data_IF_859172129469
#
_entry.id   IF_859172129469
#
_cell.length_a   1.000
_cell.length_b   1.000
_cell.length_c   1.000
_cell.angle_alpha   90.00
_cell.angle_beta   90.00
_cell.angle_gamma   90.00
#
_symmetry.space_group_name_H-M   'P 1'
#
loop_
_entity.id
_entity.type
_entity.pdbx_description
1 polymer ?
#
# COMPACT_ATOMS: atom_id res chain seq x y z
N UNK A 1 -20.43 10.50 -2.03
CA UNK A 1 -19.30 10.33 -2.55
C UNK A 1 -19.17 8.86 -2.78
N UNK A 2 -18.56 8.14 -4.46
CA UNK A 2 -18.49 6.82 -4.84
C UNK A 2 -17.47 6.38 -3.94
N UNK A 3 -17.54 5.58 -3.34
CA UNK A 3 -16.53 4.80 -2.19
C UNK A 3 -16.02 3.10 -3.10
N UNK A 4 -15.03 3.15 -4.10
CA UNK A 4 -14.16 1.91 -4.20
C UNK A 4 -13.64 1.55 -3.73
N UNK A 5 -13.41 0.09 -3.69
CA UNK A 5 -12.66 -0.63 -2.60
C UNK A 5 -12.41 -1.85 -3.49
N UNK A 6 -11.08 -2.11 -3.89
CA UNK A 6 -10.46 -3.10 -4.59
C UNK A 6 -9.27 -3.90 -4.10
N UNK A 7 -8.84 -5.02 -4.57
CA UNK A 7 -7.95 -5.41 -4.48
C UNK A 7 -7.08 -5.52 -2.86
N UNK A 8 -7.93 -4.88 -1.62
CA UNK A 8 -7.02 -5.05 -0.18
C UNK A 8 -7.20 -6.39 0.47
N UNK A 9 -6.52 -6.83 1.20
CA UNK A 9 -5.88 -7.79 1.74
C UNK A 9 -6.00 -7.95 3.06
N UNK A 10 -7.04 -8.45 3.92
CA UNK A 10 -6.71 -8.45 5.42
C UNK A 10 -6.87 -9.33 6.43
N UNK A 11 -6.14 -9.22 7.64
CA UNK A 11 -6.03 -10.39 8.43
C UNK A 11 -6.37 -10.00 9.69
N UNK A 12 -7.01 -10.62 10.40
CA UNK A 12 -6.60 -11.09 11.90
C UNK A 12 -6.56 -11.78 12.48
N UNK A 13 -5.52 -12.10 13.44
CA UNK A 13 -4.88 -13.24 14.41
C UNK A 13 -6.10 -13.28 15.19
N UNK A 14 -5.94 -14.59 15.69
CA UNK A 14 -6.79 -15.21 16.80
C UNK A 14 -6.53 -14.53 18.10
N UNK A 15 -5.35 -13.97 18.22
CA UNK A 15 -4.84 -13.05 19.44
C UNK A 15 -5.23 -11.66 19.81
N UNK A 16 -6.59 -11.42 19.15
CA UNK A 16 -6.60 -10.04 18.81
C UNK A 16 -7.89 -9.76 19.90
N UNK A 17 -7.89 -8.98 20.50
CA UNK A 17 -8.50 -8.69 21.68
C UNK A 17 -10.14 -8.36 22.05
N UNK A 18 -10.43 -8.09 20.77
CA UNK A 18 -11.72 -7.79 19.95
C UNK A 18 -11.92 -8.20 18.72
N UNK A 19 -13.15 -8.53 18.67
CA UNK A 19 -13.75 -8.90 16.88
C UNK A 19 -12.86 -8.15 16.33
N UNK A 20 -11.76 -7.83 15.17
CA UNK A 20 -11.77 -7.25 14.07
C UNK A 20 -12.85 -7.35 13.04
N UNK A 21 -13.04 -6.14 12.23
CA UNK A 21 -13.65 -6.21 11.42
C UNK A 21 -13.82 -5.26 10.07
N UNK A 22 -14.09 -5.81 9.04
CA UNK A 22 -14.19 -4.98 7.50
C UNK A 22 -15.19 -4.13 8.05
N UNK A 23 -15.05 -2.83 8.39
CA UNK A 23 -16.57 -1.82 8.21
C UNK A 23 -16.74 -0.78 7.42
N UNK A 24 -17.74 -1.34 6.33
CA UNK A 24 -17.88 -0.21 5.64
C UNK A 24 -19.43 0.57 5.80
N UNK A 25 -19.25 1.61 5.92
CA UNK A 25 -20.06 3.07 5.75
C UNK A 25 -21.14 2.55 6.74
N UNK A 26 -20.38 2.87 7.64
CA UNK A 26 -21.13 2.51 9.57
C UNK A 26 -21.89 3.32 9.97
N UNK A 27 -22.27 4.04 9.24
CA UNK A 27 -23.03 5.38 10.53
C UNK A 27 -23.62 6.46 9.84
N UNK A 28 -23.11 6.72 8.04
CA UNK A 28 -23.87 7.27 7.42
C UNK A 28 -24.34 7.32 5.68
N UNK A 29 -24.22 5.58 5.59
CA UNK A 29 -24.70 4.79 4.36
C UNK A 29 -23.54 5.26 3.27
N UNK A 30 -23.86 4.54 2.40
CA UNK A 30 -22.62 4.58 1.22
C UNK A 30 -24.06 4.36 0.00
N UNK A 31 -23.42 5.27 -1.08
CA UNK A 31 -24.18 5.32 -2.46
C UNK A 31 -23.36 4.58 -3.33
N UNK A 32 -23.75 3.86 -4.11
CA UNK A 32 -22.89 3.56 -5.52
C UNK A 32 -21.59 2.91 -4.75
N UNK A 33 -21.84 2.22 -4.26
CA UNK A 33 -20.51 1.97 -3.16
C UNK A 33 -19.78 0.23 -4.32
N UNK A 34 -18.63 0.25 -4.49
CA UNK A 34 -18.23 -0.66 -5.04
C UNK A 34 -17.39 -1.62 -3.73
N UNK A 35 -17.39 -2.60 -3.69
CA UNK A 35 -16.62 -3.56 -2.99
C UNK A 35 -16.05 -4.94 -4.42
N UNK A 36 -15.21 -5.08 -4.45
CA UNK A 36 -14.70 -5.57 -6.09
C UNK A 36 -13.33 -6.12 -5.81
N UNK A 37 -13.21 -7.88 -5.94
CA UNK A 37 -12.13 -7.93 -6.08
C UNK A 37 -11.10 -8.31 -4.66
N UNK A 38 -11.50 -8.26 -3.32
CA UNK A 38 -11.03 -7.95 -2.17
C UNK A 38 -10.76 -9.60 -1.37
N UNK A 39 -9.63 -9.48 -0.77
CA UNK A 39 -9.51 -10.78 0.24
C UNK A 39 -9.74 -10.21 1.90
N UNK A 40 -10.86 -10.26 2.15
CA UNK A 40 -11.26 -10.22 3.96
C UNK A 40 -11.05 -11.35 4.82
N UNK A 41 -10.73 -10.86 5.67
CA UNK A 41 -10.52 -12.26 6.97
C UNK A 41 -11.48 -11.42 7.76
N UNK A 42 -11.71 -12.05 8.96
CA UNK A 42 -12.41 -11.70 9.71
C UNK A 42 -14.08 -10.75 9.46
N UNK A 43 -15.14 -10.15 10.60
CA UNK A 43 -16.18 -9.88 10.11
C UNK A 43 -16.37 -9.07 9.09
N UNK A 44 -17.16 -9.10 8.15
CA UNK A 44 -17.82 -8.05 7.26
C UNK A 44 -18.87 -7.19 7.52
N UNK A 45 -19.00 -6.44 7.66
CA UNK A 45 -19.79 -5.65 7.88
C UNK A 45 -20.26 -4.61 6.69
N UNK A 46 -21.32 -4.61 6.17
CA UNK A 46 -22.09 -3.40 4.92
C UNK A 46 -23.39 -2.55 5.79
N UNK A 47 -22.48 -1.38 6.03
CA UNK A 47 -23.68 -0.47 6.61
C UNK A 47 -23.93 -0.91 7.95
N UNK A 48 -25.02 -0.32 8.86
CA UNK A 48 -25.25 -0.28 10.40
C UNK A 48 -26.66 0.29 10.17
N UNK A 49 -27.47 -0.57 11.70
CA UNK A 49 -28.93 0.04 12.05
C UNK A 49 -29.04 1.46 11.56
N UNK A 50 -30.29 1.28 10.67
CA UNK A 50 -30.92 2.23 9.77
C UNK A 50 -30.16 3.49 8.79
N UNK A 51 -29.12 2.61 8.51
CA UNK A 51 -28.36 3.47 7.26
C UNK A 51 -27.73 2.20 6.67
N UNK A 52 -28.35 1.95 5.69
CA UNK A 52 -28.21 1.26 4.35
C UNK A 52 -27.12 1.15 3.59
N UNK A 53 -26.97 0.61 3.03
CA UNK A 53 -25.73 0.78 1.45
C UNK A 53 -27.13 0.92 0.68
N UNK A 54 -26.53 1.85 -0.19
CA UNK A 54 -27.68 1.86 -1.27
C UNK A 54 -27.13 1.62 -2.54
N UNK A 55 -27.94 0.74 -3.72
CA UNK A 55 -27.04 0.95 -5.02
C UNK A 55 -25.57 0.34 -4.49
N UNK A 56 -25.19 -0.72 -4.07
CA UNK A 56 -23.77 -1.28 -4.36
C UNK A 56 -23.49 -2.59 -4.71
N UNK A 57 -22.20 -2.55 -5.40
CA UNK A 57 -22.31 -3.53 -6.33
C UNK A 57 -20.74 -4.18 -5.31
N UNK A 58 -21.47 -5.32 -4.69
CA UNK A 58 -20.47 -6.01 -4.59
C UNK A 58 -20.27 -7.68 -4.74
N UNK A 59 -18.87 -7.75 -5.40
CA UNK A 59 -18.71 -8.82 -5.80
C UNK A 59 -16.92 -9.55 -6.12
N UNK A 60 -16.96 -10.76 -6.37
CA UNK A 60 -15.46 -11.03 -6.82
C UNK A 60 -14.49 -11.29 -5.54
N UNK A 61 -15.21 -10.95 -4.26
CA UNK A 61 -14.58 -10.96 -2.67
C UNK A 61 -14.52 -12.42 -2.56
N UNK A 62 -13.26 -12.81 -2.00
CA UNK A 62 -13.17 -13.66 -0.71
C UNK A 62 -13.46 -13.41 0.74
N UNK A 63 -14.23 -13.64 1.21
CA UNK A 63 -14.85 -13.02 2.48
C UNK A 63 -14.43 -14.38 3.47
N UNK A 64 -13.68 -14.23 4.57
CA UNK A 64 -13.56 -15.46 4.98
C UNK A 64 -13.43 -14.92 6.52
N UNK A 65 -13.72 -16.12 7.13
CA UNK A 65 -13.39 -16.17 9.02
C UNK A 65 -14.32 -14.90 9.82
N UNK A 66 -15.51 -15.77 10.14
CA UNK A 66 -16.34 -14.48 11.90
C UNK A 66 -15.43 -15.07 12.70
N UNK A 67 -15.37 -14.27 13.32
CA UNK A 67 -14.75 -14.38 14.41
C UNK A 67 -15.78 -15.06 15.34
N UNK A 68 -15.23 -16.27 16.31
CA UNK A 68 -16.43 -16.76 16.70
C UNK A 68 -17.75 -16.40 17.54
N UNK A 69 -18.78 -17.29 16.95
CA UNK A 69 -20.12 -17.33 16.94
C UNK A 69 -20.55 -16.04 18.83
N UNK A 70 -19.09 -16.49 19.69
CA UNK A 70 -19.76 -15.52 20.82
C UNK A 70 -18.61 -13.98 20.99
N UNK A 71 -18.49 -13.77 19.79
CA UNK A 71 -18.03 -12.16 19.75
C UNK A 71 -18.79 -11.66 18.12
N UNK A 72 -19.94 -12.17 17.37
CA UNK A 72 -20.62 -11.42 16.59
C UNK A 72 -20.98 -12.69 15.44
N UNK A 73 -21.20 -11.31 14.35
CA UNK A 73 -21.27 -12.39 13.41
C UNK A 73 -20.37 -12.72 12.46
N UNK A 74 -20.62 -13.91 11.53
CA UNK A 74 -19.16 -13.13 10.47
C UNK A 74 -19.91 -12.67 9.18
N UNK A 75 -20.65 -12.65 9.11
CA UNK A 75 -21.56 -11.27 8.06
C UNK A 75 -22.48 -10.32 8.78
N UNK A 76 -22.42 -9.33 8.85
CA UNK A 76 -23.40 -8.18 9.01
C UNK A 76 -24.08 -7.29 8.18
N UNK A 77 -25.57 -7.13 8.42
CA UNK A 77 -26.06 -6.46 7.32
C UNK A 77 -26.39 -6.73 5.82
N UNK A 78 -25.50 -8.01 5.69
CA UNK A 78 -26.33 -8.93 4.61
C UNK A 78 -25.92 -10.41 4.67
N UNK A 79 -27.01 -10.50 3.63
CA UNK A 79 -26.17 -12.40 3.52
C UNK A 79 -25.92 -12.79 2.15
N UNK A 80 -25.29 -13.97 2.16
CA UNK A 80 -25.03 -14.46 1.06
C UNK A 80 -25.87 -14.45 -0.11
N UNK A 81 -26.99 -14.80 -0.36
CA UNK A 81 -28.19 -14.09 -1.22
C UNK A 81 -28.09 -12.68 -1.40
N UNK A 82 -27.61 -11.51 -0.58
CA UNK A 82 -27.76 -10.22 -1.38
C UNK A 82 -27.00 -9.86 -2.43
N UNK A 83 -25.45 -10.77 -2.13
CA UNK A 83 -24.07 -10.19 -2.79
C UNK A 83 -23.70 -11.70 -3.24
N UNK A 84 -24.55 -12.67 -4.58
CA UNK A 84 -24.01 -14.15 -4.66
C UNK A 84 -22.64 -14.46 -5.67
N UNK A 85 -22.58 -13.22 -6.15
CA UNK A 85 -21.14 -13.43 -6.83
C UNK A 85 -19.62 -13.14 -5.80
N UNK A 86 -19.93 -13.92 -4.76
CA UNK A 86 -18.59 -13.43 -4.10
C UNK A 86 -18.37 -15.10 -3.43
N UNK A 87 -17.21 -15.38 -2.61
CA UNK A 87 -16.73 -16.85 -2.64
C UNK A 87 -16.79 -16.17 -0.67
N UNK A 88 -17.61 -16.95 -0.28
CA UNK A 88 -17.95 -17.19 1.05
C UNK A 88 -17.41 -18.42 1.92
N UNK A 89 -16.23 -17.93 2.67
CA UNK A 89 -15.87 -19.42 3.74
C UNK A 89 -15.89 -18.98 5.12
N UNK A 90 -17.03 -19.64 5.94
CA UNK A 90 -17.30 -19.12 7.51
C UNK A 90 -15.93 -19.13 8.44
N UNK A 91 -15.13 -20.50 8.13
CA UNK A 91 -14.02 -20.85 8.55
C UNK A 91 -12.67 -20.02 7.81
N UNK A 92 -11.72 -19.74 8.46
CA UNK A 92 -10.56 -19.55 7.97
C UNK A 92 -9.55 -21.20 7.61
N UNK A 93 -8.93 -21.36 6.19
CA UNK A 93 -8.42 -22.50 6.10
C UNK A 93 -7.29 -22.60 6.96
N UNK A 94 -7.22 -23.96 7.17
CA UNK A 94 -6.31 -24.98 7.76
C UNK A 94 -4.90 -25.24 7.76
N UNK A 95 -4.97 -25.16 6.30
CA UNK A 95 -3.61 -25.49 5.28
C UNK A 95 -3.30 -24.76 4.07
N UNK A 96 -2.23 -24.72 3.48
CA UNK A 96 -1.68 -24.55 2.68
C UNK A 96 -1.63 -23.10 2.90
N UNK A 97 -0.45 -22.37 1.57
CA UNK A 97 -0.41 -20.67 1.96
C UNK A 97 -0.97 -20.28 0.68
N UNK A 98 -1.65 -18.86 1.11
CA UNK A 98 -2.03 -18.24 -0.12
C UNK A 98 -1.28 -17.36 -0.24
N UNK A 99 -0.62 -16.41 -1.73
CA UNK A 99 -0.14 -15.06 -1.75
C UNK A 99 -0.42 -14.42 -3.25
N UNK A 100 0.16 -12.91 -2.52
CA UNK A 100 -0.45 -12.34 -3.71
C UNK A 100 0.45 -11.43 -4.00
N UNK A 101 1.67 -11.04 -4.83
CA UNK A 101 1.87 -10.28 -5.65
C UNK A 101 1.35 -9.38 -6.67
N UNK A 102 1.58 -7.97 -5.52
CA UNK A 102 0.74 -6.78 -6.34
C UNK A 102 1.83 -5.58 -6.85
N UNK A 103 2.22 -5.71 -8.53
CA UNK A 103 3.03 -4.84 -8.95
C UNK A 103 2.44 -3.45 -8.92
N UNK A 104 3.37 -2.49 -8.47
CA UNK A 104 3.08 -1.10 -7.77
C UNK A 104 2.88 -0.38 -9.27
N UNK A 105 2.18 -0.20 -9.59
CA UNK A 105 1.43 0.87 -10.70
C UNK A 105 1.77 1.97 -10.84
N UNK A 106 2.55 2.62 -10.34
CA UNK A 106 3.53 4.18 -9.98
C UNK A 106 5.12 3.27 -10.36
N UNK A 107 5.55 2.69 -9.32
CA UNK A 107 6.87 2.41 -9.48
C UNK A 107 7.05 0.82 -9.86
N UNK A 108 8.04 0.69 -10.94
CA UNK A 108 8.24 -0.79 -10.96
C UNK A 108 8.96 -1.63 -10.87
N UNK A 109 9.86 -1.01 -9.67
CA UNK A 109 10.66 -1.30 -8.98
C UNK A 109 10.41 -1.57 -7.40
N UNK A 110 8.54 -1.57 -7.49
CA UNK A 110 8.04 -1.83 -6.27
C UNK A 110 7.37 -3.12 -6.70
N UNK A 111 7.00 -4.24 -5.24
CA UNK A 111 5.69 -5.02 -5.59
C UNK A 111 5.42 -5.07 -3.90
N UNK A 112 4.15 -5.25 -3.70
CA UNK A 112 3.91 -5.86 -2.19
C UNK A 112 3.33 -7.22 -2.91
N UNK A 113 4.22 -7.74 -1.37
CA UNK A 113 3.66 -9.60 -1.09
C UNK A 113 2.79 -9.58 -0.33
N UNK A 114 1.70 -10.25 -0.01
CA UNK A 114 0.81 -10.45 0.68
C UNK A 114 1.19 -11.78 1.09
N UNK A 115 1.26 -12.73 2.22
CA UNK A 115 1.26 -14.03 2.45
C UNK A 115 -0.33 -14.46 3.27
N UNK A 116 -0.49 -15.65 3.09
CA UNK A 116 -1.91 -15.70 4.39
C UNK A 116 -0.75 -17.44 4.22
N UNK A 117 -0.33 -17.77 5.44
CA UNK A 117 0.03 -18.92 5.74
C UNK A 117 0.16 -19.69 6.78
N UNK A 118 -1.37 -20.44 6.12
CA UNK A 118 -2.54 -21.30 7.25
C UNK A 118 -1.83 -22.42 7.99
N UNK A 119 -0.39 -22.96 7.58
CA UNK A 119 -0.13 -24.08 7.76
C UNK A 119 0.63 -23.82 9.08
N UNK A 120 0.98 -21.92 9.51
CA UNK A 120 2.32 -21.99 10.39
C UNK A 120 3.51 -22.16 10.07
N UNK A 121 3.72 -22.58 8.46
CA UNK A 121 5.37 -22.83 8.18
C UNK A 121 6.23 -21.89 8.58
N UNK A 122 7.45 -22.40 8.72
CA UNK A 122 8.39 -21.13 9.17
C UNK A 122 9.45 -20.75 7.69
N UNK A 123 8.62 -21.45 6.94
CA UNK A 123 9.09 -20.53 5.32
C UNK A 123 8.13 -20.83 4.14
N UNK A 124 8.17 -19.82 3.32
CA UNK A 124 6.53 -20.39 2.47
C UNK A 124 7.24 -20.35 0.98
N UNK A 125 7.15 -20.86 0.12
CA UNK A 125 7.77 -20.86 -1.28
C UNK A 125 7.06 -20.49 -2.04
N UNK A 126 7.29 -19.10 -2.59
CA UNK A 126 6.18 -18.37 -3.45
C UNK A 126 6.84 -17.88 -5.02
N UNK A 127 6.43 -17.82 -5.69
CA UNK A 127 6.70 -17.53 -7.17
C UNK A 127 6.35 -16.26 -7.31
N UNK A 128 7.61 -15.31 -7.70
CA UNK A 128 7.45 -14.10 -7.56
C UNK A 128 8.22 -13.84 -9.23
N UNK A 129 7.49 -14.24 -10.40
CA UNK A 129 7.00 -14.16 -11.69
C UNK A 129 6.45 -12.71 -12.08
N UNK A 130 5.51 -12.56 -11.22
CA UNK A 130 4.39 -11.22 -11.35
C UNK A 130 5.44 -10.23 -10.84
N UNK A 131 6.40 -10.29 -10.00
CA UNK A 131 6.96 -9.55 -10.01
C UNK A 131 8.14 -8.75 -10.97
N UNK A 132 7.96 -7.70 -10.45
CA UNK A 132 9.09 -6.80 -12.20
C UNK A 132 10.47 -7.40 -11.99
N UNK A 133 10.90 -8.57 -11.84
CA UNK A 133 12.13 -9.21 -11.30
C UNK A 133 12.90 -10.17 -12.26
N UNK A 134 14.13 -9.80 -13.29
CA UNK A 134 14.45 -10.80 -13.57
C UNK A 134 15.73 -11.91 -12.73
N UNK A 135 15.62 -13.07 -14.11
CA UNK A 135 16.53 -14.32 -13.33
C UNK A 135 18.09 -13.70 -12.94
N UNK A 136 18.54 -13.87 -12.19
CA UNK A 136 19.74 -13.50 -11.33
C UNK A 136 19.84 -12.04 -10.62
N UNK A 137 18.95 -11.50 -10.89
CA UNK A 137 18.88 -10.03 -10.22
C UNK A 137 19.08 -10.13 -9.04
N UNK A 138 19.43 -8.91 -8.29
CA UNK A 138 19.10 -8.78 -6.89
C UNK A 138 17.95 -8.42 -6.36
N UNK A 139 17.08 -8.57 -5.48
CA UNK A 139 16.01 -7.25 -4.84
C UNK A 139 15.81 -7.64 -3.16
N UNK A 140 14.94 -7.55 -2.52
CA UNK A 140 14.81 -7.10 -1.05
C UNK A 140 13.74 -7.13 -0.86
N UNK A 141 13.30 -8.48 0.38
CA UNK A 141 11.82 -8.15 0.71
C UNK A 141 12.01 -7.51 1.85
N UNK A 142 11.41 -6.42 2.12
CA UNK A 142 11.14 -5.61 3.47
C UNK A 142 9.75 -5.81 4.06
N UNK A 143 10.06 -6.30 5.55
CA UNK A 143 8.90 -6.65 6.34
C UNK A 143 8.07 -5.18 6.48
N UNK A 144 7.21 -4.97 6.47
CA UNK A 144 6.54 -3.89 6.68
C UNK A 144 6.12 -3.16 8.14
N UNK A 145 6.46 -4.55 8.75
CA UNK A 145 6.34 -4.48 10.35
C UNK A 145 7.60 -3.37 11.33
N UNK A 146 8.41 -3.84 10.23
CA UNK A 146 9.61 -3.00 10.37
C UNK A 146 10.65 -2.84 8.99
N UNK A 147 10.21 -1.71 8.60
CA UNK A 147 10.90 -1.54 7.36
C UNK A 147 12.40 -1.18 7.39
N UNK A 148 12.76 -0.30 8.24
CA UNK A 148 14.41 -0.07 8.15
C UNK A 148 15.28 -1.09 8.53
N UNK A 149 14.81 -1.94 9.91
CA UNK A 149 15.56 -3.20 10.37
C UNK A 149 15.51 -4.54 9.78
N UNK A 150 14.83 -4.71 9.22
CA UNK A 150 14.13 -6.12 8.82
C UNK A 150 14.06 -6.35 6.97
N UNK A 151 14.92 -6.13 6.65
CA UNK A 151 15.36 -6.50 5.12
C UNK A 151 16.05 -7.90 4.87
N UNK A 152 15.62 -8.69 3.64
CA UNK A 152 16.10 -9.86 3.11
C UNK A 152 16.63 -9.20 2.01
N UNK A 153 17.87 -9.61 1.81
CA UNK A 153 18.55 -9.81 0.33
C UNK A 153 18.13 -10.59 -0.34
N UNK A 154 17.34 -11.48 -1.26
CA UNK A 154 17.48 -12.30 -2.69
C UNK A 154 18.10 -12.01 -3.85
N UNK A 155 18.37 -13.15 -4.24
CA UNK A 155 18.90 -12.86 -5.89
C UNK A 155 17.71 -14.42 -6.56
N UNK A 156 16.78 -13.94 -7.74
CA UNK A 156 15.81 -14.34 -8.12
C UNK A 156 16.97 -15.70 -8.72
N UNK A 157 16.09 -16.87 -8.40
CA UNK A 157 16.44 -17.93 -9.00
C UNK A 157 15.98 -17.77 -10.12
N UNK A 158 16.59 -18.90 -11.32
CA UNK A 158 15.69 -19.37 -12.83
C UNK A 158 14.28 -19.66 -12.52
N UNK A 159 14.06 -20.68 -11.69
CA UNK A 159 12.60 -20.67 -11.62
C UNK A 159 11.46 -19.43 -11.35
N UNK A 160 11.99 -18.33 -10.40
CA UNK A 160 11.41 -17.54 -9.94
C UNK A 160 10.68 -17.69 -8.67
N UNK A 161 10.90 -18.95 -8.26
CA UNK A 161 10.37 -19.11 -6.96
C UNK A 161 11.24 -19.16 -5.23
N UNK A 162 11.19 -18.69 -4.80
CA UNK A 162 11.89 -18.15 -3.83
C UNK A 162 11.25 -18.16 -2.05
N UNK A 163 11.97 -18.96 -1.40
CA UNK A 163 11.88 -19.04 -0.02
C UNK A 163 11.57 -17.87 1.07
N UNK A 164 10.65 -17.58 1.09
CA UNK A 164 10.27 -16.56 2.16
C UNK A 164 10.05 -16.78 3.57
N UNK A 165 11.01 -16.69 4.22
CA UNK A 165 10.62 -17.09 6.22
C UNK A 165 9.66 -16.28 6.60
N UNK A 166 8.82 -17.05 7.45
CA UNK A 166 7.37 -16.68 8.01
C UNK A 166 7.80 -16.22 9.74
N UNK A 167 9.15 -16.53 10.41
CA UNK A 167 9.53 -16.85 11.51
C UNK A 167 10.47 -16.10 11.82
N UNK A 168 10.57 -14.96 13.23
CA UNK A 168 12.08 -14.87 13.40
C UNK A 168 12.21 -13.39 12.53
N UNK A 169 10.96 -12.77 12.24
CA UNK A 169 10.59 -11.24 12.21
C UNK A 169 10.63 -10.45 13.33
N UNK A 170 10.91 -9.49 12.92
CA UNK A 170 11.24 -8.27 13.79
C UNK A 170 9.93 -6.96 13.71
N UNK A 171 9.80 -6.33 14.68
CA UNK A 171 8.44 -5.09 14.97
C UNK A 171 8.98 -4.50 15.05
N UNK A 172 8.09 -2.74 14.71
CA UNK A 172 8.78 -1.76 15.05
C UNK A 172 7.43 -1.10 16.36
N UNK A 173 7.74 -0.60 17.31
CA UNK A 173 6.75 0.15 18.12
C UNK A 173 5.79 1.46 17.27
N UNK A 174 4.48 1.32 17.05
CA UNK A 174 4.08 3.04 16.87
C UNK A 174 4.43 3.95 17.17
N UNK A 175 4.95 4.86 17.40
CA UNK A 175 4.87 6.16 17.96
C UNK A 175 4.08 6.47 18.62
N UNK A 176 4.38 7.39 20.26
CA UNK A 176 3.50 7.27 21.34
C UNK A 176 2.80 5.79 21.33
N UNK A 177 2.86 4.72 20.93
CA UNK A 177 2.09 3.69 21.74
C UNK A 177 3.28 3.08 22.33
N UNK A 178 3.15 2.77 23.77
CA UNK A 178 3.99 1.41 24.28
C UNK A 178 3.17 -0.14 25.14
N UNK A 179 2.05 -0.14 23.86
CA UNK A 179 1.61 -1.64 23.69
C UNK A 179 2.52 -2.22 23.00
N UNK A 180 2.42 -3.14 23.04
CA UNK A 180 3.88 -4.55 22.06
C UNK A 180 2.55 -4.56 21.13
N UNK A 181 3.11 -4.36 19.57
CA UNK A 181 2.02 -4.84 18.38
C UNK A 181 1.90 -6.15 18.93
N UNK A 182 0.79 -6.64 18.41
CA UNK A 182 0.06 -7.88 18.31
C UNK A 182 1.03 -8.78 16.75
N UNK A 183 1.94 -9.71 16.98
CA UNK A 183 2.66 -10.09 15.39
C UNK A 183 1.57 -11.31 14.80
N UNK A 184 1.87 -10.75 13.11
CA UNK A 184 0.42 -11.91 12.86
C UNK A 184 1.54 -12.98 12.44
N UNK A 185 2.85 -12.97 12.50
CA UNK A 185 3.79 -14.16 11.71
C UNK A 185 3.98 -15.18 12.95
N UNK A 186 3.25 -16.71 12.76
CA UNK A 186 3.79 -16.77 10.82
C UNK A 186 2.58 -17.20 10.07
N UNK A 187 1.59 -16.86 10.47
CA UNK A 187 0.13 -17.66 9.73
C UNK A 187 0.01 -15.90 8.82
N UNK A 188 0.68 -15.07 8.78
CA UNK A 188 0.03 -14.16 8.24
C UNK A 188 1.90 -13.00 7.96
N UNK A 189 1.45 -12.78 7.07
CA UNK A 189 2.85 -11.72 6.75
C UNK A 189 3.14 -10.84 5.31
N UNK A 190 3.49 -9.54 5.53
CA UNK A 190 3.16 -8.53 4.22
C UNK A 190 4.77 -7.80 4.00
N UNK A 191 5.02 -7.80 2.96
CA UNK A 191 6.66 -7.64 2.57
C UNK A 191 6.74 -6.88 1.23
N UNK A 192 7.16 -5.63 1.52
CA UNK A 192 7.66 -5.21 -0.11
C UNK A 192 9.07 -5.86 -1.01
N UNK A 193 8.51 -5.80 -2.06
CA UNK A 193 9.82 -6.62 -2.84
C UNK A 193 10.38 -5.10 -3.79
N UNK A 194 11.72 -4.71 -3.83
CA UNK A 194 11.87 -3.43 -3.98
C UNK A 194 13.59 -4.12 -4.40
N UNK A 195 13.47 -4.06 -5.85
CA UNK A 195 14.71 -3.76 -6.57
C UNK A 195 15.44 -2.27 -6.41
N UNK A 196 16.72 -2.56 -5.65
CA UNK A 196 17.54 -1.72 -5.48
C UNK A 196 17.96 -1.18 -7.23
N UNK A 197 17.26 -0.18 -7.23
CA UNK A 197 18.67 1.02 -8.44
C UNK A 197 18.58 2.38 -7.24
N UNK A 198 19.69 2.27 -6.97
CA UNK A 198 20.16 4.02 -6.55
C UNK A 198 19.96 3.70 -4.87
N UNK A 199 20.75 4.73 -4.19
CA UNK A 199 21.82 5.40 -3.06
C UNK A 199 20.23 5.85 -2.57
N UNK A 200 19.77 5.02 -1.45
CA UNK A 200 18.79 5.67 -0.15
C UNK A 200 19.94 7.32 0.36
N UNK A 201 18.78 8.32 -0.11
CA UNK A 201 19.55 9.49 0.58
C UNK A 201 19.02 9.67 1.47
N UNK A 202 20.00 9.64 2.52
CA UNK A 202 20.64 9.94 3.67
C UNK A 202 20.69 11.01 4.16
N UNK A 203 19.44 11.35 5.53
CA UNK A 203 19.42 12.90 5.69
C UNK A 203 17.69 13.39 5.06
N UNK A 204 16.94 12.79 5.80
CA UNK A 204 15.49 13.59 6.05
C UNK A 204 15.77 14.16 7.30
N UNK A 205 15.78 15.86 7.10
CA UNK A 205 15.71 16.59 7.76
C UNK A 205 13.94 16.89 7.68
N UNK A 206 13.06 17.31 8.35
CA UNK A 206 11.54 16.95 8.50
C UNK A 206 12.04 18.66 8.48
N UNK A 207 11.72 20.07 7.87
CA UNK A 207 11.61 21.00 8.13
C UNK A 207 9.97 21.52 7.99
N UNK A 208 9.45 21.85 8.93
CA UNK A 208 8.06 22.19 9.39
C UNK A 208 7.53 22.80 7.81
N UNK A 209 6.09 22.63 7.51
CA UNK A 209 5.64 23.45 6.05
C UNK A 209 5.87 24.46 6.85
N UNK A 210 6.86 25.40 5.94
CA UNK A 210 6.92 27.17 5.99
C UNK A 210 5.97 27.50 4.33
N UNK A 211 4.63 27.39 4.28
CA UNK A 211 3.56 28.16 3.70
C UNK A 211 4.05 28.76 2.42
N UNK A 212 4.72 28.70 1.96
CA UNK A 212 5.25 29.22 0.55
C UNK A 212 4.41 28.41 -0.66
N UNK A 213 5.72 27.40 -1.11
CA UNK A 213 5.85 27.01 -2.59
C UNK A 213 4.46 26.23 -2.99
N UNK A 214 3.80 26.71 -4.01
CA UNK A 214 2.40 25.65 -3.93
C UNK A 214 2.30 25.16 -5.53
N UNK A 215 2.06 24.43 -5.95
CA UNK A 215 1.97 23.38 -7.17
C UNK A 215 1.05 23.20 -7.51
N UNK A 216 0.11 23.42 -8.52
CA UNK A 216 -1.28 23.70 -8.88
C UNK A 216 -1.32 23.26 -10.23
N UNK A 217 -2.30 22.15 -10.58
CA UNK A 217 -2.62 21.33 -9.94
C UNK A 217 -2.12 20.04 -9.64
N UNK A 218 -2.14 19.80 -8.07
CA UNK A 218 -1.82 18.45 -7.76
C UNK A 218 -2.62 17.98 -6.85
N UNK A 219 -3.18 16.76 -7.32
CA UNK A 219 -2.76 16.03 -8.80
C UNK A 219 -3.09 16.62 -10.22
N UNK A 220 -2.31 16.32 -11.02
CA UNK A 220 -2.52 17.20 -12.20
C UNK A 220 -2.63 16.20 -13.19
N UNK A 221 -3.15 16.70 -14.40
CA UNK A 221 -3.21 15.93 -15.68
C UNK A 221 -2.27 16.08 -16.79
N UNK A 222 -1.31 16.98 -16.56
CA UNK A 222 -0.22 17.18 -17.77
C UNK A 222 0.37 18.42 -17.58
N UNK A 223 -0.42 19.18 -16.85
CA UNK A 223 0.45 20.80 -16.87
C UNK A 223 0.72 21.15 -15.07
N UNK A 224 1.83 21.85 -14.57
CA UNK A 224 1.56 22.35 -13.36
C UNK A 224 2.25 23.14 -13.30
N UNK A 225 1.69 24.00 -12.64
CA UNK A 225 2.00 25.65 -12.34
C UNK A 225 2.55 25.63 -10.82
N UNK A 226 4.01 25.81 -10.73
CA UNK A 226 4.61 25.91 -9.43
C UNK A 226 4.95 28.22 -9.26
N UNK A 227 4.62 27.84 -7.74
CA UNK A 227 4.27 29.60 -7.56
C UNK A 227 5.22 29.75 -6.37
N UNK A 228 5.56 30.90 -6.15
CA UNK A 228 6.63 31.35 -5.13
C UNK A 228 7.77 30.97 -4.94
N UNK A 229 9.02 31.16 -6.15
CA UNK A 229 9.94 30.51 -6.40
C UNK A 229 10.77 31.62 -6.29
N UNK A 230 10.63 32.74 -5.88
CA UNK A 230 11.78 33.67 -5.26
C UNK A 230 13.24 33.65 -4.22
N UNK A 231 14.08 33.26 -5.20
CA UNK A 231 15.58 33.41 -4.69
C UNK A 231 15.53 31.58 -4.91
N UNK A 232 14.65 31.04 -5.51
CA UNK A 232 15.18 29.61 -6.00
C UNK A 232 16.22 29.37 -7.31
N UNK A 233 17.22 29.18 -6.64
CA UNK A 233 18.45 28.46 -7.27
C UNK A 233 18.34 27.24 -8.88
N UNK A 234 17.67 26.33 -8.25
CA UNK A 234 17.43 25.21 -9.04
C UNK A 234 16.30 24.68 -8.61
N UNK A 235 15.50 23.55 -9.66
CA UNK A 235 14.60 22.83 -9.49
C UNK A 235 14.52 21.87 -10.66
N UNK A 236 14.54 20.31 -9.88
CA UNK A 236 14.88 19.42 -10.16
C UNK A 236 13.59 18.32 -10.22
N UNK A 237 12.93 17.81 -11.23
CA UNK A 237 11.79 16.97 -10.87
C UNK A 237 12.40 15.64 -11.05
N UNK A 238 12.43 14.79 -10.45
CA UNK A 238 12.90 13.19 -9.68
C UNK A 238 11.61 12.24 -10.40
N UNK A 239 11.76 10.90 -11.18
CA UNK A 239 10.42 10.37 -11.20
C UNK A 239 10.94 8.96 -9.66
N UNK A 240 9.74 8.50 -9.61
CA UNK A 240 9.78 7.70 -8.33
C UNK A 240 10.90 6.85 -7.97
N UNK A 241 12.25 6.84 -8.96
CA UNK A 241 13.03 6.42 -8.66
C UNK A 241 14.54 7.14 -8.18
N UNK A 242 14.16 8.44 -7.81
CA UNK A 242 15.37 9.18 -8.11
C UNK A 242 15.93 9.80 -8.97
N UNK A 243 15.49 9.36 -10.30
CA UNK A 243 16.52 10.13 -11.63
C UNK A 243 15.95 11.25 -11.68
N UNK A 244 16.66 12.22 -11.88
CA UNK A 244 16.46 13.36 -12.39
C UNK A 244 15.76 13.59 -14.09
N UNK A 245 14.39 13.73 -14.08
CA UNK A 245 13.95 14.05 -15.51
C UNK A 245 14.00 15.69 -16.23
N UNK A 246 13.72 16.15 -15.10
CA UNK A 246 13.92 17.94 -15.37
C UNK A 246 14.89 18.31 -14.30
N UNK A 247 15.12 19.13 -15.21
CA UNK A 247 16.66 20.66 -14.24
C UNK A 247 16.14 21.74 -14.93
N UNK A 248 15.72 22.87 -14.08
CA UNK A 248 16.11 24.34 -14.08
C UNK A 248 16.73 24.97 -13.83
N UNK A 249 17.23 25.45 -13.73
CA UNK A 249 18.40 26.81 -13.37
C UNK A 249 18.34 27.95 -13.64
N UNK A 250 17.94 29.16 -12.73
CA UNK A 250 18.12 30.79 -13.05
C UNK A 250 16.29 31.05 -13.22
N UNK A 251 15.69 29.75 -12.21
CA UNK A 251 14.22 29.92 -12.30
C UNK A 251 13.59 31.47 -11.72
N UNK A 252 12.43 31.67 -12.78
CA UNK A 252 11.31 32.89 -12.42
C UNK A 252 10.61 32.40 -11.24
N UNK A 253 9.90 33.48 -10.62
CA UNK A 253 9.15 33.53 -9.69
C UNK A 253 8.33 32.41 -9.22
N UNK A 254 7.86 31.94 -11.17
CA UNK A 254 6.67 31.39 -11.57
C UNK A 254 7.26 30.21 -12.62
N UNK A 255 7.21 28.94 -12.27
CA UNK A 255 7.47 27.77 -13.51
C UNK A 255 6.40 27.21 -13.57
N UNK A 256 5.72 27.23 -14.81
CA UNK A 256 5.19 25.76 -15.75
C UNK A 256 5.77 24.89 -16.47
N UNK A 257 5.64 23.73 -15.79
CA UNK A 257 6.06 22.32 -16.04
C UNK A 257 4.81 22.14 -17.02
N UNK A 258 4.98 20.98 -18.58
CA UNK A 258 4.38 20.54 -19.05
C UNK A 258 4.60 18.63 -18.63
N UNK A 259 4.03 18.20 -17.99
CA UNK A 259 4.35 17.10 -17.61
C UNK A 259 3.55 15.71 -18.74
N UNK A 260 3.01 16.25 -19.65
CA UNK A 260 2.43 15.84 -20.48
C UNK A 260 3.05 14.43 -21.72
N UNK A 261 3.94 14.74 -21.03
CA UNK A 261 5.45 13.47 -21.67
C UNK A 261 5.56 12.67 -20.83
N UNK A 262 5.65 12.95 -19.59
CA UNK A 262 6.11 12.05 -18.86
C UNK A 262 5.05 10.71 -18.61
N UNK A 263 5.32 9.52 -18.07
CA UNK A 263 4.42 8.42 -17.51
C UNK A 263 3.72 9.13 -16.41
N UNK A 264 2.18 8.39 -16.28
CA UNK A 264 1.59 8.59 -15.55
C UNK A 264 2.37 8.08 -14.21
N UNK A 265 2.01 8.62 -12.98
CA UNK A 265 3.04 8.75 -11.84
C UNK A 265 3.46 9.55 -10.68
N UNK A 266 3.78 9.22 -9.71
CA UNK A 266 4.40 10.61 -8.41
C UNK A 266 6.16 10.63 -8.83
N UNK A 267 6.03 11.98 -8.80
CA UNK A 267 7.01 12.60 -8.97
C UNK A 267 8.02 13.27 -8.32
N UNK A 268 9.37 13.36 -7.63
CA UNK A 268 9.88 14.24 -6.82
C UNK A 268 10.11 15.39 -7.29
N UNK A 269 9.31 16.88 -7.02
CA UNK A 269 10.04 17.86 -7.09
C UNK A 269 11.05 18.66 -5.87
N UNK A 270 12.45 18.97 -6.27
CA UNK A 270 13.28 19.01 -5.63
C UNK A 270 13.28 20.91 -5.66
N UNK A 271 13.46 21.90 -5.02
CA UNK A 271 13.66 23.02 -5.12
C UNK A 271 14.79 23.71 -4.39
N UNK A 272 15.46 24.06 -4.93
CA UNK A 272 17.08 24.31 -4.03
C UNK A 272 17.22 25.51 -4.00
N UNK A 273 17.29 26.17 -2.78
CA UNK A 273 17.57 27.46 -2.21
C UNK A 273 19.12 27.41 -2.30
N UNK A 274 19.90 28.58 -1.71
CA UNK A 274 21.17 28.84 -1.27
C UNK A 274 21.61 28.21 0.36
N UNK A 275 20.64 28.14 1.26
CA UNK A 275 20.50 27.56 2.33
C UNK A 275 19.82 26.14 2.92
N UNK A 276 18.76 26.29 1.31
CA UNK A 276 18.06 25.16 2.41
C UNK A 276 17.29 24.42 0.94
N UNK A 277 16.82 23.15 1.10
CA UNK A 277 15.96 22.28 -0.48
C UNK A 277 14.65 21.95 0.22
N UNK A 278 13.78 22.34 -0.78
CA UNK A 278 12.28 22.27 -0.20
C UNK A 278 11.96 20.92 -1.45
N UNK A 279 11.40 20.06 -0.80
CA UNK A 279 10.72 18.63 -1.61
C UNK A 279 9.03 18.68 -1.37
N UNK A 280 8.40 18.68 -2.87
CA UNK A 280 7.44 18.66 -2.64
C UNK A 280 6.68 17.15 -4.07
N UNK A 281 5.71 16.30 -3.32
CA UNK A 281 5.69 15.36 -4.43
C UNK A 281 4.41 16.09 -5.45
N UNK A 282 4.83 15.41 -6.63
CA UNK A 282 3.60 15.50 -7.29
C UNK A 282 2.71 14.03 -8.25
N UNK A 283 1.44 14.41 -8.20
CA UNK A 283 0.97 13.31 -8.77
C UNK A 283 0.20 13.36 -10.25
N UNK A 284 0.92 12.83 -11.19
CA UNK A 284 0.48 12.53 -12.89
C UNK A 284 -0.69 12.14 -12.77
N UNK A 285 -1.71 11.87 -13.31
CA UNK A 285 -3.06 11.09 -13.33
C UNK A 285 -3.44 10.49 -14.48
#
# INVERSE_FOLDING_TARGET
MNTVIKHNYTYAGTNMPRPSVNAFGLNHGVRNFILDSNYLTCQTRLGFNNTPIFDASVKGNKIMAGIPAVYGYYLWGFTQTDFPLNDYFPEKPKQGPEYFIIPNGFDPNRSHLVIYNWDSASTVNVDVSAANVSEGETFYLVNVLDCFSDTIKVVCPANKRIDVPMTGMSFIYPNASTQIPATPFPEFGVFILIKKSQKFVKNFEFIPESSEIRVIPNPSSGKIEINKLQNALALVLENNSGVPILSYSNIAEQLTIDLSPYPKGMYLLRIIYKHKTINKWVLLL
#
